data_IF_189860233301
#
_entry.id   IF_189860233301
#
_cell.length_a   1.000
_cell.length_b   1.000
_cell.length_c   1.000
_cell.angle_alpha   90.00
_cell.angle_beta   90.00
_cell.angle_gamma   90.00
#
_symmetry.space_group_name_H-M   'P 1'
#
loop_
_entity.id
_entity.type
_entity.pdbx_description
1 polymer ?
#
# COMPACT_ATOMS: atom_id res chain seq x y z
N UNK A 1 25.98 10.57 -4.66
CA UNK A 1 24.70 11.19 -4.32
C UNK A 1 24.46 10.92 -3.10
N UNK A 2 23.87 11.70 -2.58
CA UNK A 2 23.62 12.26 -1.31
C UNK A 2 22.56 11.28 -0.68
N UNK A 3 22.65 10.68 0.49
CA UNK A 3 22.57 9.37 1.13
C UNK A 3 20.97 9.74 0.92
N UNK A 4 20.50 11.09 1.43
CA UNK A 4 18.87 11.62 1.64
C UNK A 4 18.13 11.61 0.40
N UNK A 5 18.43 11.67 -0.53
CA UNK A 5 18.06 11.99 -1.86
C UNK A 5 17.85 10.33 -2.33
N UNK A 6 19.04 9.55 -2.01
CA UNK A 6 18.83 7.82 -2.62
C UNK A 6 17.45 7.77 -1.47
N UNK A 7 17.11 8.14 -0.68
CA UNK A 7 16.39 7.30 0.31
C UNK A 7 15.10 7.76 -0.05
N UNK A 8 14.92 9.28 -0.75
CA UNK A 8 13.73 9.74 -1.21
C UNK A 8 13.27 9.34 -2.65
N UNK A 9 14.27 9.13 -3.43
CA UNK A 9 14.20 8.28 -4.76
C UNK A 9 13.58 6.91 -4.39
N UNK A 10 14.03 6.14 -3.52
CA UNK A 10 14.18 4.90 -3.02
C UNK A 10 12.15 4.82 -2.46
N UNK A 11 11.65 5.55 -1.76
CA UNK A 11 10.49 6.04 -1.44
C UNK A 11 9.79 6.30 -2.42
N UNK A 12 9.87 6.82 -3.30
CA UNK A 12 8.89 7.76 -4.51
C UNK A 12 8.45 6.12 -5.37
N UNK A 13 9.75 5.76 -5.35
CA UNK A 13 10.11 4.48 -6.06
C UNK A 13 9.11 3.24 -5.69
N UNK A 14 8.98 2.97 -4.49
CA UNK A 14 7.75 2.26 -3.56
C UNK A 14 6.85 2.49 -3.65
N UNK A 15 6.67 3.68 -3.31
CA UNK A 15 4.72 4.61 -3.74
C UNK A 15 4.90 4.10 -5.06
N UNK A 16 5.58 4.51 -6.21
CA UNK A 16 5.10 4.21 -7.34
C UNK A 16 4.70 3.15 -7.51
N UNK A 17 5.56 1.74 -7.02
CA UNK A 17 5.16 0.47 -7.44
C UNK A 17 4.20 -0.03 -6.64
N UNK A 18 3.69 0.90 -5.46
CA UNK A 18 2.51 0.34 -4.60
C UNK A 18 1.47 1.34 -4.95
N UNK A 19 1.65 2.22 -5.60
CA UNK A 19 0.24 2.98 -6.53
C UNK A 19 0.11 2.57 -7.91
N UNK A 20 1.26 1.58 -8.32
CA UNK A 20 0.41 0.27 -9.52
C UNK A 20 -0.54 -0.39 -9.64
N UNK A 21 0.21 -0.84 -8.35
CA UNK A 21 -0.59 -1.98 -7.88
C UNK A 21 -2.22 -2.33 -7.29
N UNK A 22 -1.96 -0.88 -6.71
CA UNK A 22 -3.85 -0.20 -6.61
C UNK A 22 -4.65 -0.17 -7.85
N UNK A 23 -3.88 0.67 -8.94
CA UNK A 23 -4.80 0.83 -9.42
C UNK A 23 -5.50 0.07 -10.88
N UNK A 24 -4.03 -1.34 -11.20
CA UNK A 24 -4.15 -2.40 -11.33
C UNK A 24 -5.38 -2.82 -10.76
N UNK A 25 -5.54 -3.21 -9.56
CA UNK A 25 -6.71 -4.22 -8.71
C UNK A 25 -7.64 -3.35 -8.89
N UNK A 26 -7.55 -1.62 -9.03
CA UNK A 26 -9.00 -1.11 -8.93
C UNK A 26 -9.40 -1.27 -10.70
N UNK A 27 -8.87 -1.31 -11.49
CA UNK A 27 -9.28 -1.29 -12.71
C UNK A 27 -9.55 -2.99 -12.95
N UNK A 28 -9.24 -3.54 -12.40
CA UNK A 28 -9.41 -4.90 -13.11
C UNK A 28 -10.46 -5.94 -12.08
N UNK A 29 -10.15 -5.22 -10.54
CA UNK A 29 -11.13 -6.06 -9.58
C UNK A 29 -12.30 -6.10 -8.97
N UNK A 30 -12.80 -4.91 -9.64
CA UNK A 30 -14.21 -4.43 -10.25
C UNK A 30 -14.77 -5.58 -11.02
N UNK A 31 -14.43 -5.91 -12.10
CA UNK A 31 -14.37 -6.54 -13.28
C UNK A 31 -14.49 -8.42 -12.81
N UNK A 32 -13.03 -8.60 -12.07
CA UNK A 32 -13.28 -9.84 -11.72
C UNK A 32 -14.23 -10.20 -10.61
N UNK A 33 -14.47 -9.29 -9.64
CA UNK A 33 -15.53 -9.44 -8.70
C UNK A 33 -16.88 -9.79 -9.43
N UNK A 34 -17.03 -8.94 -10.03
CA UNK A 34 -18.07 -9.04 -11.15
C UNK A 34 -18.24 -10.29 -11.57
N UNK A 35 -17.51 -11.02 -12.18
CA UNK A 35 -17.54 -12.34 -13.01
C UNK A 35 -17.19 -13.40 -12.21
N UNK A 36 -16.78 -12.92 -10.45
CA UNK A 36 -16.93 -14.53 -10.15
C UNK A 36 -18.06 -14.54 -9.08
N UNK A 37 -18.96 -13.29 -8.71
CA UNK A 37 -20.07 -13.10 -7.85
C UNK A 37 -21.18 -14.15 -8.35
N UNK A 38 -21.62 -15.04 -7.80
CA UNK A 38 -22.95 -15.31 -7.98
C UNK A 38 -24.28 -14.45 -7.40
N UNK A 39 -23.89 -13.55 -6.59
CA UNK A 39 -24.95 -12.69 -6.59
C UNK A 39 -24.10 -11.30 -7.17
N UNK A 40 -24.62 -10.61 -7.71
CA UNK A 40 -24.47 -9.73 -8.58
C UNK A 40 -24.41 -8.19 -7.32
N UNK A 41 -24.75 -8.42 -6.31
CA UNK A 41 -25.59 -7.26 -5.18
C UNK A 41 -23.89 -7.53 -4.62
N UNK A 42 -23.08 -8.70 -4.87
CA UNK A 42 -22.23 -8.41 -3.66
C UNK A 42 -20.83 -8.06 -4.92
N UNK A 43 -20.75 -7.99 -5.96
CA UNK A 43 -19.59 -7.89 -6.54
C UNK A 43 -18.82 -6.59 -6.31
N UNK A 44 -19.17 -5.62 -5.67
CA UNK A 44 -18.76 -4.28 -4.93
C UNK A 44 -17.82 -4.73 -3.31
N UNK A 45 -17.91 -6.25 -2.79
CA UNK A 45 -17.67 -6.32 -1.33
C UNK A 45 -16.20 -6.64 -1.68
N UNK A 46 -15.86 -7.01 -2.57
CA UNK A 46 -14.13 -7.19 -2.26
C UNK A 46 -13.82 -5.67 -2.16
N UNK A 47 -13.95 -4.93 -2.81
CA UNK A 47 -13.50 -3.43 -3.07
C UNK A 47 -13.11 -2.77 -1.32
N UNK A 48 -15.21 -2.82 -0.81
CA UNK A 48 -15.44 -2.74 0.12
C UNK A 48 -14.41 -3.39 1.41
N UNK A 49 -13.95 -4.47 1.35
CA UNK A 49 -13.07 -5.16 2.39
C UNK A 49 -11.90 -4.65 2.24
N UNK A 50 -10.93 -4.65 1.14
CA UNK A 50 -10.27 -3.40 0.97
C UNK A 50 -9.88 -2.32 1.51
N UNK A 51 -11.20 -1.59 1.30
CA UNK A 51 -11.32 -0.31 2.26
C UNK A 51 -11.31 -0.68 3.79
N UNK A 52 -12.24 -1.81 4.43
CA UNK A 52 -12.26 -1.88 5.59
C UNK A 52 -10.54 -2.66 5.88
N UNK A 53 -10.09 -3.21 5.68
CA UNK A 53 -8.65 -3.54 5.38
C UNK A 53 -7.92 -2.60 5.87
N UNK A 54 -7.91 -1.50 4.88
CA UNK A 54 -6.94 -0.44 4.84
C UNK A 54 -7.63 0.34 6.23
N UNK A 55 -9.09 0.55 6.41
CA UNK A 55 -9.29 1.54 7.84
C UNK A 55 -8.51 0.97 9.44
N UNK A 56 -9.10 -0.22 9.59
CA UNK A 56 -8.68 -1.53 9.90
C UNK A 56 -7.07 -1.05 10.90
N UNK A 57 -6.28 -1.31 9.30
CA UNK A 57 -4.71 -1.60 9.57
C UNK A 57 -4.09 -0.10 9.44
N UNK A 58 -4.65 0.93 9.15
CA UNK A 58 -3.95 2.34 9.36
C UNK A 58 -3.60 2.42 10.82
N UNK A 59 -3.97 2.17 12.00
CA UNK A 59 -3.55 2.55 13.58
C UNK A 59 -2.73 1.77 13.62
N UNK A 60 -2.76 0.25 13.92
CA UNK A 60 -2.09 -0.63 14.14
C UNK A 60 -0.55 -0.70 12.98
N UNK A 61 -0.55 -0.44 11.68
CA UNK A 61 0.61 -0.06 11.14
C UNK A 61 1.62 0.75 11.68
N UNK A 62 1.15 1.63 11.95
CA UNK A 62 1.67 3.07 12.77
C UNK A 62 2.54 2.58 14.01
N UNK A 63 1.19 1.63 14.50
CA UNK A 63 1.62 1.59 16.29
C UNK A 63 3.04 0.26 16.00
N UNK A 64 2.75 -0.79 14.95
CA UNK A 64 3.94 -1.56 14.23
C UNK A 64 5.41 -0.64 14.20
N UNK A 65 5.27 -0.25 12.86
CA UNK A 65 6.15 0.74 13.00
C UNK A 65 6.75 1.58 14.02
N UNK A 66 5.97 2.32 15.01
CA UNK A 66 6.59 2.37 16.03
C UNK A 66 7.20 1.88 16.72
N UNK A 67 7.43 0.56 16.79
CA UNK A 67 7.77 -0.84 17.94
C UNK A 67 8.90 -1.01 17.41
N UNK A 68 8.62 -2.06 16.18
CA UNK A 68 9.62 -2.58 15.19
C UNK A 68 10.56 -1.72 13.88
N UNK A 69 10.23 -0.58 14.20
CA UNK A 69 10.83 0.46 13.22
C UNK A 69 10.56 0.36 11.88
N UNK A 70 10.46 1.78 11.22
CA UNK A 70 10.01 1.63 9.57
C UNK A 70 10.24 0.59 8.93
N UNK A 71 11.23 0.58 8.67
CA UNK A 71 11.51 -0.44 7.71
C UNK A 71 11.17 -1.43 7.96
N UNK A 72 10.68 -2.55 8.49
CA UNK A 72 10.27 -3.64 9.05
C UNK A 72 8.96 -3.42 8.41
N UNK A 73 8.40 -2.34 8.98
CA UNK A 73 7.10 -1.86 8.95
C UNK A 73 6.86 -1.97 7.66
N UNK A 74 7.21 -1.14 6.75
CA UNK A 74 7.38 -1.24 5.40
C UNK A 74 7.50 -2.75 4.06
N UNK A 75 8.51 -3.44 4.62
CA UNK A 75 8.61 -4.86 4.12
C UNK A 75 7.51 -5.58 4.92
N UNK A 76 7.05 -5.59 5.62
CA UNK A 76 5.67 -6.53 5.99
C UNK A 76 4.40 -6.36 5.38
N UNK A 77 4.36 -4.72 4.95
CA UNK A 77 3.33 -4.06 4.20
C UNK A 77 3.94 -5.00 2.69
N UNK A 78 4.92 -4.82 2.34
CA UNK A 78 5.08 -5.13 1.15
C UNK A 78 5.07 -7.16 0.73
N UNK A 79 5.03 -7.44 2.02
CA UNK A 79 5.11 -8.99 1.99
C UNK A 79 3.30 -9.55 2.11
N UNK A 80 2.79 -8.70 2.79
CA UNK A 80 1.31 -8.72 2.65
C UNK A 80 0.69 -8.01 1.15
N UNK A 81 1.19 -7.33 0.47
CA UNK A 81 0.64 -6.93 -0.60
C UNK A 81 1.61 -8.38 -1.35
N UNK A 82 2.32 -9.06 -1.34
CA UNK A 82 2.66 -10.07 -1.95
C UNK A 82 2.01 -11.47 -1.99
N UNK A 83 1.30 -11.53 -0.85
CA UNK A 83 0.72 -12.51 -0.41
C UNK A 83 -0.99 -12.41 -0.79
N UNK A 84 -1.24 -11.47 -0.46
CA UNK A 84 -2.61 -10.83 -1.04
C UNK A 84 -2.97 -10.82 -2.56
N UNK A 85 -1.40 -10.49 -3.10
CA UNK A 85 -1.37 -10.63 -4.79
C UNK A 85 -1.65 -12.24 -5.11
N UNK A 86 -0.98 -13.28 -4.22
CA UNK A 86 -0.90 -14.70 -4.90
C UNK A 86 -2.29 -15.24 -4.82
N UNK A 87 -2.72 -14.68 -3.60
CA UNK A 87 -4.11 -15.64 -3.01
C UNK A 87 -5.55 -14.74 -3.85
N UNK A 88 -5.25 -13.68 -4.16
CA UNK A 88 -6.08 -12.86 -5.59
C UNK A 88 -5.74 -14.18 -6.90
N UNK A 89 -4.49 -14.26 -7.44
CA UNK A 89 -4.61 -14.86 -8.70
C UNK A 89 -4.78 -16.20 -8.30
N UNK A 90 -4.84 -16.91 -7.07
CA UNK A 90 -5.61 -18.11 -6.84
C UNK A 90 -6.67 -18.04 -6.88
N UNK A 91 -7.20 -17.43 -6.34
CA UNK A 91 -8.93 -17.13 -6.22
C UNK A 91 -9.68 -16.68 -7.44
N UNK A 92 -8.83 -15.66 -8.62
CA UNK A 92 -9.43 -15.70 -9.76
C UNK A 92 -8.98 -17.08 -10.39
N UNK A 93 -8.22 -17.89 -10.97
CA UNK A 93 -7.65 -19.17 -11.25
C UNK A 93 -8.89 -20.56 -11.15
N UNK A 94 -8.92 -20.04 -9.65
CA UNK A 94 -9.87 -21.48 -9.11
C UNK A 94 -11.51 -20.81 -8.64
N UNK A 95 -11.64 -19.90 -9.28
CA UNK A 95 -13.12 -18.71 -9.42
C UNK A 95 -13.83 -18.64 -7.49
N UNK A 96 -13.00 -18.76 -6.88
CA UNK A 96 -13.51 -18.29 -5.74
C UNK A 96 -13.72 -16.92 -5.29
N UNK A 97 -14.53 -16.54 -5.29
CA UNK A 97 -15.11 -15.17 -4.24
C UNK A 97 -14.79 -15.01 -3.31
N UNK A 98 -15.40 -15.52 -2.39
CA UNK A 98 -14.43 -15.48 -0.60
C UNK A 98 -13.49 -15.56 -0.74
N UNK A 99 -12.28 -15.86 -1.27
CA UNK A 99 -11.34 -15.85 -1.68
C UNK A 99 -10.43 -14.83 -1.90
N UNK A 100 -10.90 -14.15 -2.99
CA UNK A 100 -10.65 -13.03 -3.77
C UNK A 100 -10.99 -11.87 -2.85
N UNK A 101 -12.22 -12.10 -1.80
CA UNK A 101 -12.63 -11.22 -0.96
C UNK A 101 -11.38 -10.96 0.52
N UNK A 102 -11.02 -11.89 0.94
CA UNK A 102 -9.97 -12.14 1.43
C UNK A 102 -8.94 -11.65 1.53
N UNK A 103 -8.45 -11.66 0.02
CA UNK A 103 -7.44 -11.31 -0.36
C UNK A 103 -7.39 -9.89 -0.56
N UNK A 104 -8.73 -9.27 -1.17
CA UNK A 104 -8.95 -7.36 -1.24
C UNK A 104 -8.64 -7.25 0.30
N UNK A 105 -9.01 -7.97 1.48
CA UNK A 105 -8.94 -7.19 2.81
C UNK A 105 -6.96 -6.96 2.73
N UNK A 106 -6.43 -8.29 2.61
CA UNK A 106 -4.88 -8.22 3.12
C UNK A 106 -4.29 -7.25 2.02
N UNK A 107 -4.77 -6.55 1.02
CA UNK A 107 -4.47 -5.95 -0.18
C UNK A 107 -4.68 -4.63 0.27
N UNK A 108 -5.76 -4.18 1.18
CA UNK A 108 -6.30 -3.31 1.63
C UNK A 108 -5.18 -2.87 3.10
N UNK A 109 -4.57 -4.05 3.75
CA UNK A 109 -3.75 -3.49 4.55
C UNK A 109 -2.20 -2.93 4.22
N UNK A 110 -1.88 -3.42 3.27
CA UNK A 110 -0.73 -3.21 2.32
C UNK A 110 -0.79 -1.74 1.69
N UNK A 111 -1.61 -1.30 1.49
CA UNK A 111 -2.33 0.02 1.00
C UNK A 111 -1.86 0.94 2.40
N UNK A 112 -2.67 0.31 3.29
CA UNK A 112 -2.31 1.51 5.26
C UNK A 112 -0.65 2.00 5.17
N UNK A 113 0.26 0.30 4.84
CA UNK A 113 1.71 0.83 4.57
C UNK A 113 1.75 1.48 4.10
N UNK A 114 1.43 1.67 2.68
CA UNK A 114 1.91 2.58 1.65
C UNK A 114 1.84 4.27 2.29
N UNK A 115 0.50 4.24 2.91
CA UNK A 115 0.33 5.52 2.67
C UNK A 115 1.45 6.67 3.83
N UNK A 116 2.12 5.40 4.33
CA UNK A 116 2.85 6.16 5.05
C UNK A 116 4.14 6.62 5.07
N UNK A 117 4.54 6.19 3.84
CA UNK A 117 5.82 6.41 2.58
C UNK A 117 5.84 7.71 2.38
N UNK A 118 5.17 8.49 1.93
CA UNK A 118 5.06 9.87 1.96
C UNK A 118 5.47 10.34 3.75
N UNK A 119 5.25 10.22 4.49
CA UNK A 119 5.69 10.63 6.21
C UNK A 119 7.08 10.06 6.30
N UNK A 120 7.49 9.19 5.82
CA UNK A 120 8.67 9.08 5.66
C UNK A 120 9.78 9.14 5.45
N UNK A 121 9.40 9.49 3.93
CA UNK A 121 10.38 10.16 3.28
C UNK A 121 10.21 11.99 3.48
N UNK A 122 9.46 12.39 4.09
CA UNK A 122 9.22 13.63 5.10
C UNK A 122 10.50 13.76 6.42
N UNK A 123 10.83 12.40 7.07
CA UNK A 123 11.50 12.40 8.57
C UNK A 123 12.59 11.92 7.50
N UNK A 124 13.26 11.58 6.27
CA UNK A 124 14.42 11.25 5.64
C UNK A 124 15.02 12.52 5.38
N UNK A 125 14.49 13.50 5.12
CA UNK A 125 14.49 15.28 4.82
C UNK A 125 14.46 16.21 5.58
N UNK A 126 15.52 17.01 5.18
CA UNK A 126 15.89 18.22 6.25
C UNK A 126 14.57 19.26 6.19
N UNK A 127 14.29 19.74 6.81
CA UNK A 127 13.04 20.24 7.84
C UNK A 127 12.27 21.33 6.23
N UNK A 128 13.38 22.06 5.34
CA UNK A 128 13.49 23.29 4.36
C UNK A 128 13.08 22.38 3.23
N UNK A 129 13.52 21.07 3.03
CA UNK A 129 12.60 19.92 1.86
C UNK A 129 12.03 19.31 2.32
N UNK A 130 11.32 18.75 3.24
CA UNK A 130 9.98 18.36 3.63
C UNK A 130 8.68 18.34 2.53
N UNK A 131 8.15 19.34 2.47
CA UNK A 131 7.06 19.40 1.45
C UNK A 131 7.47 18.88 0.06
N UNK A 132 9.10 19.64 -0.75
CA UNK A 132 9.26 18.94 -1.40
C UNK A 132 9.63 17.35 -1.73
N UNK A 133 9.57 16.82 -0.44
CA UNK A 133 10.09 15.01 -0.39
C UNK A 133 8.76 14.52 -0.34
N UNK A 134 7.53 14.84 0.30
CA UNK A 134 5.94 14.79 -0.13
C UNK A 134 5.83 14.52 -1.37
N UNK A 135 5.85 15.77 -1.97
CA UNK A 135 5.11 15.99 -3.29
C UNK A 135 6.26 14.72 -4.31
N UNK A 136 7.33 14.65 -4.32
CA UNK A 136 7.87 14.07 -5.18
C UNK A 136 7.36 12.74 -4.69
N UNK A 137 7.51 11.82 -3.37
CA UNK A 137 6.44 10.78 -3.45
C UNK A 137 5.19 10.71 -3.78
N UNK A 138 4.60 11.37 -3.74
CA UNK A 138 2.82 11.83 -4.57
C UNK A 138 3.03 11.42 -5.67
N UNK A 139 4.17 12.41 -6.57
CA UNK A 139 4.16 12.62 -7.91
C UNK A 139 4.39 11.34 -8.53
N UNK A 140 5.53 10.37 -7.55
CA UNK A 140 5.52 8.93 -8.33
C UNK A 140 4.86 8.25 -8.37
N UNK A 141 3.56 8.15 -7.42
CA UNK A 141 2.25 7.65 -6.88
C UNK A 141 1.23 8.11 -8.51
N UNK A 142 1.76 9.57 -8.77
CA UNK A 142 0.99 9.85 -9.63
C UNK A 142 1.08 9.16 -11.02
N UNK A 143 1.81 9.28 -11.35
CA UNK A 143 2.78 8.29 -12.68
C UNK A 143 2.17 6.93 -12.64
N UNK A 144 2.81 6.45 -11.70
CA UNK A 144 2.45 5.33 -11.72
C UNK A 144 0.41 4.85 -11.46
N UNK A 145 -0.26 5.69 -11.76
CA UNK A 145 -1.79 5.80 -11.85
C UNK A 145 -1.94 5.25 -13.29
N UNK A 146 -1.23 5.48 -13.88
CA UNK A 146 -0.61 5.68 -15.23
C UNK A 146 -0.61 4.55 -16.15
N UNK A 147 0.56 3.95 -14.96
CA UNK A 147 1.57 2.71 -15.63
C UNK A 147 0.32 1.45 -15.19
N UNK A 148 -0.32 1.17 -14.04
CA UNK A 148 -1.56 0.22 -13.48
C UNK A 148 -2.53 -0.22 -14.46
N UNK A 149 -3.48 0.53 -15.41
CA UNK A 149 -4.07 0.06 -16.55
C UNK A 149 -3.81 -0.41 -17.84
N UNK A 150 -2.32 0.22 -17.54
CA UNK A 150 -1.59 0.39 -18.77
C UNK A 150 -0.91 -1.62 -18.84
N UNK A 151 -0.23 -1.65 -17.79
CA UNK A 151 -0.03 -3.25 -17.50
C UNK A 151 -1.15 -4.24 -17.02
N UNK A 152 -2.35 -3.86 -16.80
CA UNK A 152 -3.67 -4.45 -17.00
C UNK A 152 -3.62 -4.92 -18.23
N UNK A 153 -3.70 -3.67 -18.90
CA UNK A 153 -4.30 -3.49 -20.36
C UNK A 153 -3.33 -4.43 -21.29
N UNK A 154 -2.03 -4.73 -20.83
CA UNK A 154 -1.09 -5.56 -21.78
C UNK A 154 -1.38 -7.15 -21.12
N UNK A 155 -1.52 -7.23 -19.74
CA UNK A 155 -1.76 -8.45 -19.16
C UNK A 155 -2.52 -9.01 -19.22
N UNK A 156 -4.18 -8.71 -19.54
CA UNK A 156 -5.51 -9.41 -19.50
C UNK A 156 -5.30 -10.34 -20.42
N UNK A 157 -4.58 -10.50 -21.60
CA UNK A 157 -4.27 -11.29 -22.91
C UNK A 157 -3.67 -12.07 -23.09
N UNK A 158 -2.63 -11.76 -21.91
CA UNK A 158 -1.47 -13.23 -21.65
C UNK A 158 -1.49 -14.29 -21.52
N UNK A 159 -2.59 -14.80 -21.07
CA UNK A 159 -2.78 -16.18 -20.48
C UNK A 159 -4.44 -16.35 -20.69
N UNK A 160 -4.45 -17.55 -20.74
CA UNK A 160 -5.93 -17.99 -21.04
C UNK A 160 -7.16 -18.02 -19.84
N UNK A 161 -6.71 -17.32 -18.74
CA UNK A 161 -7.74 -16.76 -17.78
C UNK A 161 -7.46 -15.77 -18.15
N UNK A 162 -8.61 -14.89 -18.37
CA UNK A 162 -9.03 -13.60 -18.49
C UNK A 162 -8.57 -12.76 -17.05
N UNK A 163 -8.03 -11.60 -16.74
CA UNK A 163 -7.48 -11.12 -15.36
C UNK A 163 -6.15 -11.91 -15.00
N UNK A 164 -5.94 -13.11 -15.02
CA UNK A 164 -4.61 -13.76 -14.34
C UNK A 164 -3.43 -13.16 -14.12
N UNK A 165 -3.22 -12.58 -15.46
CA UNK A 165 -2.09 -12.15 -15.42
C UNK A 165 -1.74 -10.43 -15.34
N UNK A 166 -2.60 -10.33 -15.23
CA UNK A 166 -2.84 -8.75 -14.02
C UNK A 166 -2.32 -8.87 -12.65
N UNK A 167 -3.36 -9.92 -12.14
CA UNK A 167 -3.16 -10.50 -10.77
C UNK A 167 -1.32 -10.92 -10.17
N UNK A 168 -1.34 -11.31 -11.36
CA UNK A 168 0.04 -12.06 -11.46
C UNK A 168 1.69 -10.76 -10.80
N UNK A 169 0.87 -9.80 -11.64
CA UNK A 169 1.90 -8.45 -11.76
C UNK A 169 1.79 -8.15 -10.27
N UNK A 170 0.96 -8.29 -9.30
CA UNK A 170 0.82 -7.67 -7.82
C UNK A 170 1.56 -8.02 -6.75
N UNK A 171 1.90 -9.55 -6.71
CA UNK A 171 2.99 -10.13 -6.01
C UNK A 171 4.14 -9.30 -6.98
N UNK A 172 4.24 -9.50 -7.88
CA UNK A 172 5.87 -9.40 -8.14
C UNK A 172 6.05 -7.92 -8.21
N UNK A 173 5.20 -6.87 -8.12
CA UNK A 173 5.14 -5.09 -7.71
C UNK A 173 5.48 -5.32 -6.19
N UNK A 174 4.91 -6.65 -5.52
CA UNK A 174 5.02 -6.46 -3.74
C UNK A 174 6.10 -6.77 -3.54
N UNK A 175 7.20 -7.93 -4.32
CA UNK A 175 8.39 -8.58 -4.36
C UNK A 175 9.51 -7.36 -4.81
N UNK A 176 9.12 -6.49 -5.70
CA UNK A 176 9.82 -5.53 -6.27
C UNK A 176 10.15 -3.90 -5.39
N UNK A 177 8.80 -4.12 -4.38
CA UNK A 177 8.87 -3.23 -3.55
C UNK A 177 9.83 -3.80 -2.09
N UNK A 178 9.32 -4.80 -1.75
CA UNK A 178 9.98 -5.47 -0.75
C UNK A 178 11.65 -5.54 -0.88
N UNK A 179 12.02 -5.62 -2.55
CA UNK A 179 13.81 -5.74 -2.92
C UNK A 179 14.23 -3.94 -2.62
N UNK A 180 13.52 -3.34 -3.71
CA UNK A 180 13.82 -1.36 -2.90
C UNK A 180 13.68 -1.06 -1.59
N UNK A 181 12.94 -2.04 -0.48
CA UNK A 181 13.16 -1.50 0.69
C UNK A 181 14.50 -2.55 1.64
N UNK A 182 15.06 -3.77 0.85
CA UNK A 182 16.08 -3.61 1.59
C UNK A 182 16.93 -2.72 1.29
N UNK A 183 17.11 -1.86 0.26
CA UNK A 183 18.03 -0.96 -0.26
C UNK A 183 18.46 0.36 1.14
N UNK A 184 16.36 0.28 1.17
CA UNK A 184 16.60 1.44 2.02
C UNK A 184 17.16 1.84 3.82
N UNK A 185 18.17 2.85 3.77
CA UNK A 185 18.56 2.96 5.26
C UNK A 185 17.66 4.39 5.85
N UNK A 186 16.88 3.41 6.22
CA UNK A 186 16.22 4.60 7.39
C UNK A 186 16.88 5.14 8.30
N UNK A 187 17.49 6.62 9.28
CA UNK A 187 17.78 6.74 10.46
C UNK A 187 17.34 6.02 11.66
N UNK A 188 18.20 5.39 12.64
CA UNK A 188 16.80 5.25 14.08
C UNK A 188 15.82 5.77 13.64
N UNK A 189 14.83 5.27 14.45
CA UNK A 189 13.69 5.76 15.15
C UNK A 189 14.03 7.36 15.33
N UNK A 190 13.89 8.24 15.24
CA UNK A 190 14.47 9.67 16.08
C UNK A 190 12.97 9.57 16.97
N UNK A 191 13.87 8.68 18.30
CA UNK A 191 13.15 8.87 19.47
C UNK A 191 13.12 10.29 20.39
N UNK A 192 13.33 11.59 19.52
CA UNK A 192 13.55 13.32 19.21
C UNK A 192 12.48 13.62 18.74
N UNK A 193 12.01 12.97 17.96
CA UNK A 193 10.53 13.89 17.28
C UNK A 193 9.35 14.74 18.43
N UNK A 194 9.97 15.67 19.01
CA UNK A 194 10.04 16.97 19.92
C UNK A 194 9.02 15.48 21.54
N UNK A 195 9.89 15.18 22.40
CA UNK A 195 9.27 15.71 23.90
C UNK A 195 8.74 17.32 24.10
N UNK A 196 7.56 17.06 23.64
CA UNK A 196 6.54 18.63 23.78
C UNK A 196 6.16 17.90 24.96
N UNK A 197 7.19 18.92 26.11
CA UNK A 197 6.73 18.32 27.38
C UNK A 197 5.12 18.13 27.89
N UNK A 198 4.82 16.99 27.89
CA UNK A 198 3.02 16.89 27.52
C UNK A 198 2.78 15.52 27.73
N UNK A 199 1.91 14.79 28.89
CA UNK A 199 1.87 13.24 28.78
C UNK A 199 0.88 12.96 26.72
N UNK A 200 1.54 12.09 26.39
CA UNK A 200 1.22 11.21 25.35
C UNK A 200 -0.38 11.05 25.36
N UNK A 201 -1.36 12.05 24.74
CA UNK A 201 -2.68 11.67 24.76
C UNK A 201 -3.31 10.75 24.39
N UNK A 202 -4.15 10.32 25.28
CA UNK A 202 -4.82 8.86 24.95
C UNK A 202 -5.64 9.23 23.94
N UNK A 203 -5.95 8.02 22.57
CA UNK A 203 -6.52 8.22 21.63
C UNK A 203 -8.29 8.93 21.64
N UNK A 204 -8.81 7.87 23.17
CA UNK A 204 -9.67 8.45 23.33
C UNK A 204 -9.98 10.23 23.51
N UNK A 205 -9.28 11.02 23.96
CA UNK A 205 -9.23 11.95 24.24
C UNK A 205 -9.16 12.74 22.89
N UNK A 206 -8.17 12.34 21.92
CA UNK A 206 -8.43 13.11 20.09
C UNK A 206 -9.99 12.66 19.67
N UNK A 207 -10.15 11.33 19.91
CA UNK A 207 -11.83 11.09 19.04
C UNK A 207 -12.60 12.29 19.82
N UNK A 208 -12.90 12.71 21.21
CA UNK A 208 -13.67 13.75 22.00
C UNK A 208 -13.40 15.38 21.33
N UNK A 209 -12.54 15.69 20.58
CA UNK A 209 -12.34 16.68 19.96
C UNK A 209 -12.93 17.42 18.90
N UNK A 210 -13.69 18.57 19.16
CA UNK A 210 -14.88 18.97 18.51
C UNK A 210 -14.17 19.30 16.69
N UNK A 211 -12.76 19.22 16.52
CA UNK A 211 -12.26 18.91 15.50
C UNK A 211 -12.15 18.04 14.62
N UNK A 212 -12.67 17.27 15.25
CA UNK A 212 -12.75 15.75 14.60
C UNK A 212 -14.56 15.07 14.32
N UNK A 213 -15.29 16.00 14.84
CA UNK A 213 -16.79 15.82 14.59
C UNK A 213 -17.26 17.20 13.84
#
# INVERSE_FOLDING_TARGET
MNFRLRNVLLLTLTQATSSTSLTLIATVGSLAGYALATDKALATLPSTMAVIGTALSTIPASLLMKRVGRRVGFVVGALCATVGGLISAVAVARGYFLLLTAAALLLGVSVAFAQQYRFAAAETSRSEFRSRAIAFVLAGGLAAAFVGPMLARGTVQLFDTTYLGAYLCVPFLGLLTAALLVGLRMPPPAEKAVLIDGPARPITEIMRQPIFI
#
